data_IF_883816694618
#
_entry.id   IF_883816694618
#
_cell.length_a   1.000
_cell.length_b   1.000
_cell.length_c   1.000
_cell.angle_alpha   90.00
_cell.angle_beta   90.00
_cell.angle_gamma   90.00
#
_symmetry.space_group_name_H-M   'P 1'
#
loop_
_entity.id
_entity.type
_entity.pdbx_description
1 polymer ?
#
# COMPACT_ATOMS: atom_id res chain seq x y z
N UNK A 1 -1.75 -17.31 -6.53
CA UNK A 1 -1.45 -16.00 -7.04
C UNK A 1 -0.61 -15.48 -7.31
N UNK A 2 -0.06 -14.86 -8.44
CA UNK A 2 1.42 -14.56 -9.32
C UNK A 2 1.83 -13.04 -9.23
N UNK A 3 0.58 -12.12 -8.78
CA UNK A 3 0.70 -10.95 -8.60
C UNK A 3 -0.80 -9.97 -8.14
N UNK A 4 -0.32 -8.83 -8.13
CA UNK A 4 -1.10 -7.70 -8.02
C UNK A 4 -1.49 -6.38 -8.57
N UNK A 5 -2.14 -5.67 -8.70
CA UNK A 5 -2.49 -4.47 -9.86
C UNK A 5 -3.40 -3.43 -9.08
N UNK A 6 -3.39 -2.35 -8.83
CA UNK A 6 -4.18 -1.43 -8.03
C UNK A 6 -3.70 0.31 -8.93
N UNK A 7 -4.97 1.26 -8.82
CA UNK A 7 -4.57 2.52 -8.85
C UNK A 7 -5.02 3.00 -7.60
N UNK A 8 -4.30 3.49 -7.12
CA UNK A 8 -4.23 4.40 -5.64
C UNK A 8 -3.85 5.78 -5.69
N UNK A 9 -5.04 6.27 -4.94
CA UNK A 9 -5.06 8.06 -5.07
C UNK A 9 -3.77 8.44 -3.85
N UNK A 10 -3.60 9.58 -3.50
CA UNK A 10 -2.21 10.06 -3.57
C UNK A 10 -2.66 11.33 -2.93
N UNK A 11 -2.66 11.21 -1.32
CA UNK A 11 -2.63 12.62 -0.31
C UNK A 11 -1.54 12.42 0.71
N UNK A 12 -1.85 13.59 0.90
CA UNK A 12 -0.67 14.00 1.69
C UNK A 12 -1.69 14.50 3.69
N UNK A 13 -1.59 13.15 4.00
CA UNK A 13 -2.27 12.74 5.13
C UNK A 13 -1.40 13.70 6.39
N UNK A 14 -2.06 14.21 7.81
CA UNK A 14 -1.45 14.88 8.57
C UNK A 14 -1.05 13.79 9.58
N UNK A 15 0.19 13.92 10.13
CA UNK A 15 0.71 12.75 10.91
C UNK A 15 1.31 13.64 12.45
N UNK A 16 0.34 13.05 13.58
CA UNK A 16 0.93 14.03 14.96
C UNK A 16 1.91 14.10 15.68
N UNK A 17 2.57 12.47 15.62
CA UNK A 17 3.62 12.25 16.02
C UNK A 17 4.77 11.73 15.36
N UNK A 18 5.90 11.95 15.46
CA UNK A 18 7.14 12.11 14.38
C UNK A 18 7.34 10.55 14.06
N UNK A 19 6.77 9.52 15.04
CA UNK A 19 7.42 8.26 14.82
C UNK A 19 6.21 7.35 14.14
N UNK A 20 5.13 8.14 14.11
CA UNK A 20 4.25 7.74 13.20
C UNK A 20 4.15 7.70 11.81
N UNK A 21 3.54 6.80 10.97
CA UNK A 21 3.10 6.90 9.65
C UNK A 21 1.34 6.83 9.45
N UNK A 22 1.76 7.11 8.26
CA UNK A 22 0.23 6.84 7.06
C UNK A 22 0.71 6.26 5.84
N UNK A 23 0.05 4.98 5.78
CA UNK A 23 0.57 4.78 4.05
C UNK A 23 -0.60 4.19 3.92
N UNK A 24 -0.50 3.72 2.53
CA UNK A 24 -2.05 3.53 0.75
C UNK A 24 -0.67 2.37 0.12
N UNK A 25 -0.98 1.03 0.18
CA UNK A 25 -0.21 0.08 -0.27
C UNK A 25 -0.95 -1.28 -0.79
N UNK A 26 -0.47 -1.85 -1.55
CA UNK A 26 -1.04 -3.28 -1.71
C UNK A 26 0.25 -4.18 -1.45
N UNK A 27 -0.29 -5.29 -0.77
CA UNK A 27 0.41 -6.51 -0.11
C UNK A 27 0.83 -7.43 -0.95
N UNK A 28 1.63 -8.14 -1.08
CA UNK A 28 2.01 -9.43 -1.72
C UNK A 28 2.26 -10.28 -0.94
N UNK A 29 1.61 -11.81 -0.24
CA UNK A 29 1.61 -12.10 1.27
C UNK A 29 1.30 -13.76 0.56
N UNK A 30 2.71 -14.88 1.59
CA UNK A 30 2.25 -15.91 1.43
C UNK A 30 2.86 -16.70 2.72
N UNK A 31 2.73 -17.66 3.28
CA UNK A 31 3.20 -18.15 4.87
C UNK A 31 2.08 -17.64 5.92
N UNK A 32 2.59 -18.17 7.19
CA UNK A 32 1.20 -17.87 8.39
C UNK A 32 1.02 -16.24 8.79
N UNK A 33 0.13 -16.09 9.39
CA UNK A 33 0.38 -14.60 9.90
C UNK A 33 0.28 -14.96 11.58
N UNK A 34 0.49 -16.33 12.21
CA UNK A 34 0.30 -16.71 13.60
C UNK A 34 2.26 -17.17 13.61
N UNK A 35 2.69 -17.60 12.73
CA UNK A 35 3.95 -18.02 12.90
C UNK A 35 4.85 -17.18 12.30
N UNK A 36 6.19 -17.59 11.67
CA UNK A 36 7.57 -17.10 11.59
C UNK A 36 8.16 -16.94 10.52
N UNK A 37 7.46 -17.03 9.77
CA UNK A 37 7.52 -17.44 7.97
C UNK A 37 6.40 -16.66 7.06
N UNK A 38 5.66 -15.42 7.65
CA UNK A 38 4.80 -14.58 6.52
C UNK A 38 6.36 -13.97 5.69
N UNK A 39 6.27 -14.32 4.45
CA UNK A 39 6.68 -13.33 3.58
C UNK A 39 5.90 -12.27 3.09
N UNK A 40 6.08 -11.38 2.77
CA UNK A 40 5.48 -9.87 2.33
C UNK A 40 6.41 -9.09 1.55
N UNK A 41 5.69 -8.69 0.48
CA UNK A 41 6.36 -7.69 -0.67
C UNK A 41 5.23 -6.69 -0.86
N UNK A 42 5.72 -5.57 -0.28
CA UNK A 42 4.76 -3.86 -0.46
C UNK A 42 5.59 -2.93 -1.34
N UNK A 43 4.42 -2.25 -1.50
CA UNK A 43 4.60 -1.50 -2.38
C UNK A 43 3.49 -0.25 -2.46
N UNK A 44 4.04 1.02 -2.38
CA UNK A 44 2.68 2.35 -1.87
C UNK A 44 3.42 3.69 -2.24
N UNK A 45 2.37 4.31 -1.69
CA UNK A 45 2.88 5.61 -1.14
C UNK A 45 2.86 5.62 1.10
N UNK A 46 3.77 6.33 1.15
CA UNK A 46 3.40 6.27 2.54
C UNK A 46 3.94 8.21 3.20
N UNK A 47 3.34 8.31 4.52
CA UNK A 47 3.97 9.79 4.96
C UNK A 47 4.48 9.23 6.32
N UNK A 48 5.96 9.41 6.12
CA UNK A 48 6.51 8.81 7.78
C UNK A 48 7.58 9.64 7.66
N UNK A 49 7.25 10.77 8.91
CA UNK A 49 8.15 12.06 9.17
C UNK A 49 9.62 11.58 9.98
N UNK A 50 9.58 10.12 10.68
CA UNK A 50 10.79 9.91 11.24
C UNK A 50 11.51 9.19 10.21
N UNK A 51 11.14 8.56 8.72
CA UNK A 51 11.94 8.04 8.04
C UNK A 51 12.30 9.01 6.88
N UNK A 52 11.53 9.71 6.47
CA UNK A 52 12.29 11.08 5.48
C UNK A 52 12.48 11.92 6.18
N UNK A 53 12.79 12.16 7.17
CA UNK A 53 12.54 13.90 7.82
C UNK A 53 11.82 15.12 6.89
N UNK A 54 10.61 14.50 6.54
CA UNK A 54 9.35 15.41 6.08
C UNK A 54 8.25 14.40 6.14
N UNK A 55 7.43 15.76 5.91
CA UNK A 55 5.82 14.63 6.03
C UNK A 55 4.93 14.74 4.77
N UNK A 56 6.29 14.75 3.62
CA UNK A 56 5.56 14.48 2.44
C UNK A 56 5.42 12.97 1.54
N UNK A 57 4.31 12.72 0.74
CA UNK A 57 3.91 11.17 0.61
C UNK A 57 5.03 10.89 -0.39
N UNK A 58 5.92 9.85 -0.66
CA UNK A 58 6.89 9.27 -0.98
C UNK A 58 6.91 8.21 -1.54
N UNK A 59 6.87 7.56 -2.61
CA UNK A 59 6.89 6.52 -3.27
C UNK A 59 7.84 5.51 -2.03
N UNK A 60 7.07 4.32 -1.95
CA UNK A 60 7.86 3.30 -1.04
C UNK A 60 7.47 1.76 -1.56
N UNK A 61 8.61 0.64 -1.20
CA UNK A 61 8.87 -0.28 -1.02
C UNK A 61 9.32 -0.98 0.27
N UNK A 62 8.31 -2.28 0.82
CA UNK A 62 9.20 -3.08 1.50
C UNK A 62 9.14 -4.40 1.53
N UNK A 63 9.65 -5.20 1.92
CA UNK A 63 9.50 -6.37 2.09
C UNK A 63 9.97 -7.11 3.34
N UNK A 64 9.76 -8.33 3.50
CA UNK A 64 10.11 -9.50 4.50
C UNK A 64 10.12 -10.62 4.38
N UNK A 65 10.43 -11.52 4.19
CA UNK A 65 10.91 -12.96 4.86
C UNK A 65 10.50 -13.85 6.23
N UNK A 66 10.11 -13.07 7.20
CA UNK A 66 10.24 -13.83 8.34
C UNK A 66 9.04 -13.05 9.87
N UNK A 67 8.26 -12.50 8.88
CA UNK A 67 6.80 -12.06 9.83
C UNK A 67 7.16 -10.33 10.76
N UNK A 68 8.23 -10.10 9.46
CA UNK A 68 8.91 -8.54 9.92
C UNK A 68 9.85 -8.68 11.58
N UNK A 69 10.53 -9.61 11.43
CA UNK A 69 11.27 -10.27 12.91
C UNK A 69 12.55 -10.13 12.81
N UNK A 70 13.60 -9.82 11.95
CA UNK A 70 15.06 -9.64 11.78
C UNK A 70 15.15 -9.59 9.99
N UNK A 71 14.21 -9.97 9.00
CA UNK A 71 14.48 -9.67 8.13
C UNK A 71 13.51 -8.34 6.98
N UNK A 72 13.94 -8.08 6.42
CA UNK A 72 13.07 -6.72 5.62
C UNK A 72 13.98 -5.60 5.29
N UNK A 73 12.86 -4.89 4.47
CA UNK A 73 14.51 -3.61 4.12
C UNK A 73 13.01 -2.58 3.54
N UNK A 74 13.36 -1.26 4.01
CA UNK A 74 12.25 -0.12 3.31
C UNK A 74 13.41 0.27 2.45
N UNK A 75 13.14 0.78 1.19
CA UNK A 75 13.32 1.02 0.02
C UNK A 75 14.44 0.37 -0.22
N UNK A 76 15.94 1.30 -0.84
CA UNK A 76 16.81 1.18 -1.01
C UNK A 76 17.92 1.12 0.17
N UNK A 77 17.50 1.00 1.67
CA UNK A 77 18.60 1.59 2.88
C UNK A 77 19.04 0.24 3.12
N UNK A 78 18.94 -0.77 2.71
CA UNK A 78 19.49 -2.29 3.17
C UNK A 78 19.29 -3.00 1.26
N UNK A 79 20.06 -4.10 1.28
CA UNK A 79 20.15 -5.06 0.04
C UNK A 79 19.10 -5.51 0.49
N UNK A 80 17.73 -5.86 -1.12
CA UNK A 80 16.99 -6.84 -1.61
C UNK A 80 15.99 -6.27 -2.46
N UNK A 81 15.28 -5.32 -2.62
CA UNK A 81 15.10 -4.75 -3.62
C UNK A 81 16.40 -3.83 -4.91
N UNK A 82 16.42 -4.50 -6.06
CA UNK A 82 17.08 -4.10 -6.78
C UNK A 82 16.46 -2.92 -8.02
N UNK A 83 16.82 -1.69 -7.55
CA UNK A 83 16.68 -0.85 -8.64
C UNK A 83 17.18 -1.00 -9.99
N UNK A 84 16.43 -1.03 -11.50
CA UNK A 84 17.36 -0.66 -12.27
C UNK A 84 16.64 0.28 -13.35
N UNK A 85 15.53 1.08 -12.74
CA UNK A 85 14.92 2.31 -13.70
C UNK A 85 15.51 4.04 -12.99
N UNK A 86 16.50 4.42 -13.72
CA UNK A 86 16.44 5.68 -13.13
C UNK A 86 15.58 6.93 -13.12
N UNK A 87 14.47 6.79 -13.90
CA UNK A 87 13.05 7.83 -14.15
C UNK A 87 12.61 7.93 -12.86
N UNK A 88 12.10 6.56 -12.23
CA UNK A 88 11.54 6.81 -10.96
C UNK A 88 12.18 6.05 -9.69
N UNK A 89 12.37 7.43 -8.75
CA UNK A 89 13.33 6.36 -7.77
C UNK A 89 12.43 6.55 -6.41
N UNK A 90 12.57 5.06 -5.90
CA UNK A 90 12.10 4.58 -4.69
C UNK A 90 12.59 5.85 -4.12
N UNK A 91 11.65 6.09 -2.48
CA UNK A 91 12.02 7.37 -1.92
C UNK A 91 11.68 8.41 -1.96
N UNK A 92 11.18 8.93 -3.54
CA UNK A 92 11.12 10.31 -3.84
C UNK A 92 9.49 10.25 -3.54
N UNK A 93 9.29 12.01 -3.09
CA UNK A 93 8.22 12.69 -2.81
C UNK A 93 7.31 12.36 -3.87
N UNK A 94 6.35 12.43 -4.21
CA UNK A 94 5.00 12.15 -5.19
C UNK A 94 4.29 14.07 -5.18
N UNK A 95 4.81 14.41 -6.39
CA UNK A 95 4.03 15.54 -6.22
C UNK A 95 2.89 15.64 -8.03
N UNK A 96 2.24 16.24 -8.20
CA UNK A 96 0.76 16.87 -6.80
C UNK A 96 0.43 15.47 -6.52
N UNK A 97 -0.69 15.99 -5.28
CA UNK A 97 -0.94 15.75 -4.33
C UNK A 97 -2.72 15.47 -4.46
N UNK A 98 -3.97 14.83 -4.29
CA UNK A 98 -5.34 15.22 -4.37
C UNK A 98 -5.43 15.90 -3.25
N UNK A 99 -6.27 16.91 -3.90
CA UNK A 99 -7.15 18.04 -2.61
C UNK A 99 -8.84 17.91 -2.51
N UNK A 100 -8.86 17.77 -1.45
CA UNK A 100 -10.53 17.99 -1.12
C UNK A 100 -11.52 18.79 -2.28
N UNK A 101 -12.74 18.26 -2.31
CA UNK A 101 -13.54 18.91 -3.95
C UNK A 101 -12.42 19.34 -5.01
N UNK A 102 -11.21 19.17 -5.29
CA UNK A 102 -10.22 20.06 -5.97
C UNK A 102 -10.08 18.29 -6.75
N UNK A 103 -8.61 18.67 -7.61
CA UNK A 103 -8.31 17.79 -8.49
C UNK A 103 -7.51 16.45 -7.72
N UNK A 104 -8.04 15.11 -8.33
CA UNK A 104 -7.16 13.94 -8.34
C UNK A 104 -6.03 13.55 -8.74
N UNK A 105 -5.06 13.17 -8.17
CA UNK A 105 -3.91 12.14 -8.79
C UNK A 105 -3.89 10.80 -8.09
N UNK A 106 -3.54 9.97 -8.62
CA UNK A 106 -3.08 8.65 -8.08
C UNK A 106 -2.12 8.12 -9.17
N UNK A 107 -1.41 6.73 -8.72
CA UNK A 107 -0.68 6.39 -8.85
C UNK A 107 -0.89 4.68 -9.15
N UNK A 108 -0.30 4.48 -10.32
CA UNK A 108 -0.55 2.79 -10.43
C UNK A 108 0.48 1.99 -10.14
N UNK A 109 0.33 0.84 -9.52
CA UNK A 109 1.31 -0.19 -9.16
C UNK A 109 1.23 -1.69 -9.31
N UNK A 110 1.82 -2.14 -10.26
CA UNK A 110 1.62 -3.48 -10.68
C UNK A 110 2.78 -4.31 -9.80
N UNK A 111 2.60 -5.44 -9.03
CA UNK A 111 3.63 -6.17 -8.67
C UNK A 111 3.29 -7.66 -9.59
N UNK A 112 4.67 -8.45 -9.49
CA UNK A 112 4.22 -10.06 -9.86
C UNK A 112 5.52 -10.51 -10.66
N UNK A 113 5.09 -11.72 -9.95
CA UNK A 113 6.40 -12.93 -10.21
C UNK A 113 6.55 -13.33 -12.03
N UNK A 114 8.06 -12.97 -12.11
CA UNK A 114 8.79 -13.29 -13.18
C UNK A 114 8.54 -15.34 -13.18
N UNK A 115 7.71 -15.82 -14.65
CA UNK A 115 7.80 -17.36 -14.16
C UNK A 115 8.84 -17.82 -15.00
N UNK A 116 9.55 -17.09 -15.94
CA UNK A 116 10.98 -17.93 -15.96
C UNK A 116 12.30 -17.92 -14.98
N UNK A 117 12.26 -16.25 -14.07
CA UNK A 117 13.59 -16.84 -13.30
C UNK A 117 13.13 -16.60 -12.09
N UNK A 118 11.53 -16.37 -11.54
CA UNK A 118 11.48 -16.63 -10.01
C UNK A 118 11.33 -15.12 -9.23
N UNK A 119 11.50 -14.06 -9.99
CA UNK A 119 11.85 -12.66 -9.35
C UNK A 119 10.79 -12.18 -9.57
N UNK A 120 10.44 -11.70 -8.13
CA UNK A 120 9.04 -10.51 -8.31
C UNK A 120 9.73 -8.74 -8.55
N UNK A 121 9.22 -8.67 -9.79
CA UNK A 121 9.07 -7.36 -10.32
C UNK A 121 8.03 -6.07 -9.73
N UNK A 122 8.33 -5.01 -10.01
CA UNK A 122 7.83 -4.09 -9.62
C UNK A 122 7.68 -3.20 -10.91
N UNK A 123 6.10 -2.59 -11.15
CA UNK A 123 6.47 -1.56 -12.30
C UNK A 123 5.35 -0.12 -11.87
N UNK A 124 5.44 1.07 -12.45
CA UNK A 124 4.84 1.99 -11.71
C UNK A 124 4.10 2.71 -13.25
N UNK A 125 2.95 3.30 -12.65
CA UNK A 125 2.55 4.74 -13.70
C UNK A 125 1.90 3.26 -15.39
N UNK A 126 2.18 3.55 -16.13
CA UNK A 126 1.86 2.66 -17.59
C UNK A 126 2.84 1.73 -17.44
N UNK A 127 3.46 0.66 -16.67
CA UNK A 127 3.74 -0.27 -16.83
C UNK A 127 5.63 0.26 -16.98
N UNK A 128 6.01 1.30 -16.39
CA UNK A 128 7.11 1.52 -16.03
C UNK A 128 8.38 1.08 -15.42
N UNK A 129 9.12 -0.42 -15.87
CA UNK A 129 9.56 -0.96 -15.01
C UNK A 129 10.33 -0.10 -13.92
N UNK A 130 10.13 -0.45 -12.52
CA UNK A 130 11.34 0.09 -11.75
C UNK A 130 11.99 -0.90 -11.15
N UNK A 131 12.17 -2.05 -10.71
CA UNK A 131 13.16 -2.98 -10.06
C UNK A 131 12.56 -4.36 -10.01
N UNK A 132 12.95 -4.89 -8.99
CA UNK A 132 12.53 -5.97 -8.91
C UNK A 132 13.14 -6.73 -7.42
N UNK A 133 12.47 -7.76 -6.56
CA UNK A 133 13.02 -8.35 -5.26
C UNK A 133 13.27 -9.88 -5.60
N UNK A 134 14.86 -10.15 -5.81
CA UNK A 134 15.59 -11.46 -5.87
C UNK A 134 14.40 -12.69 -5.09
N UNK A 135 13.87 -13.93 -5.83
CA UNK A 135 13.57 -15.20 -5.20
C UNK A 135 14.55 -15.51 -3.98
N UNK A 136 15.46 -15.57 -4.20
CA UNK A 136 16.11 -16.09 -3.17
C UNK A 136 16.03 -15.18 -1.55
N UNK A 137 15.33 -14.34 -1.50
CA UNK A 137 14.84 -13.26 -0.28
C UNK A 137 13.49 -14.26 0.48
N UNK A 138 12.76 -15.12 -0.64
CA UNK A 138 11.45 -15.47 0.12
C UNK A 138 11.93 -17.08 0.37
N UNK A 139 10.91 -17.76 1.02
CA UNK A 139 10.69 -19.10 1.05
C UNK A 139 9.26 -19.34 0.58
N UNK A 140 8.59 -18.63 1.02
CA UNK A 140 7.12 -18.96 0.33
C UNK A 140 6.30 -18.71 -0.64
N UNK A 141 7.09 -17.15 -0.93
CA UNK A 141 6.63 -16.39 -2.13
C UNK A 141 7.85 -16.95 -3.00
N UNK A 142 8.72 -17.62 -3.19
CA UNK A 142 9.24 -18.58 -4.06
C UNK A 142 8.48 -19.08 -4.81
N UNK A 143 7.32 -19.93 -4.61
CA UNK A 143 6.23 -20.64 -5.53
C UNK A 143 5.07 -19.05 -5.94
N UNK A 144 4.36 -18.89 -5.15
CA UNK A 144 3.15 -18.00 -5.21
C UNK A 144 2.76 -17.68 -3.97
N UNK A 145 1.78 -16.25 -4.47
CA UNK A 145 1.11 -15.69 -3.23
C UNK A 145 0.09 -16.32 -2.60
N UNK A 146 -0.20 -16.52 -1.79
CA UNK A 146 -1.78 -17.03 -0.81
C UNK A 146 -2.31 -15.95 -0.49
N UNK A 147 -2.37 -14.48 -0.59
CA UNK A 147 -3.19 -13.20 -0.42
C UNK A 147 -2.50 -12.03 -0.67
N UNK A 148 -3.27 -11.44 -1.68
CA UNK A 148 -3.17 -9.64 -1.53
C UNK A 148 -4.31 -8.74 -1.22
N UNK A 149 -3.50 -8.30 -0.08
CA UNK A 149 -4.39 -6.64 0.01
C UNK A 149 -4.40 -5.87 -0.49
N UNK A 150 -5.30 -4.50 -0.43
CA UNK A 150 -5.36 -3.33 -0.79
C UNK A 150 -5.87 -2.20 0.79
N UNK A 151 -4.88 -1.21 1.13
CA UNK A 151 -5.39 -0.10 1.80
C UNK A 151 -4.96 0.37 2.37
N UNK A 152 -4.55 0.95 3.72
CA UNK A 152 -4.23 1.68 4.45
C UNK A 152 -3.51 1.31 5.88
N UNK A 153 -2.38 2.34 6.05
CA UNK A 153 -1.88 1.33 7.73
C UNK A 153 -1.96 2.43 8.42
N UNK A 154 -1.92 2.76 9.75
CA UNK A 154 -1.54 4.24 10.31
C UNK A 154 -0.65 3.22 11.39
N UNK A 155 0.42 4.17 12.15
CA UNK A 155 0.81 3.80 13.46
C UNK A 155 0.06 4.96 14.49
N UNK A 156 -0.78 4.57 15.40
CA UNK A 156 -1.58 4.92 16.70
C UNK A 156 -0.82 4.48 17.76
N UNK A 157 0.53 5.78 17.76
CA UNK A 157 1.42 5.62 19.41
C UNK A 157 0.20 6.42 20.69
N UNK A 158 -1.35 6.25 20.49
CA UNK A 158 -1.93 6.69 21.76
C UNK A 158 -0.95 7.41 22.59
N UNK A 159 -0.37 8.69 22.04
CA UNK A 159 -0.01 9.69 23.23
C UNK A 159 -0.92 10.25 24.03
N UNK A 160 -0.96 10.47 25.28
CA UNK A 160 -1.58 10.67 26.00
C UNK A 160 -2.37 9.72 26.80
N UNK A 161 -2.97 8.67 26.08
CA UNK A 161 -4.27 7.77 26.63
C UNK A 161 -5.43 7.62 25.34
N UNK A 162 -4.84 8.10 24.30
CA UNK A 162 -5.86 8.82 23.27
C UNK A 162 -5.82 8.50 22.07
N UNK A 163 -6.47 8.38 21.08
CA UNK A 163 -5.78 8.20 19.58
C UNK A 163 -5.80 9.69 19.12
N UNK A 164 -4.47 9.21 18.25
CA UNK A 164 -4.00 10.53 17.88
C UNK A 164 -4.63 10.61 16.86
N UNK A 165 -4.83 12.41 15.88
CA UNK A 165 -5.20 13.10 14.98
C UNK A 165 -4.61 12.45 14.13
N UNK A 166 -3.75 11.21 13.74
CA UNK A 166 -2.95 10.91 12.84
C UNK A 166 -3.76 10.34 11.35
N UNK A 167 -3.89 10.52 10.66
CA UNK A 167 -5.30 11.07 9.25
C UNK A 167 -4.83 10.03 8.46
N UNK A 168 -5.42 8.95 7.87
CA UNK A 168 -5.19 7.77 6.73
C UNK A 168 -5.81 8.15 5.82
N UNK A 169 -5.15 8.33 4.71
CA UNK A 169 -5.52 8.81 3.09
C UNK A 169 -5.80 9.90 3.08
N UNK A 170 -6.99 10.59 2.66
CA UNK A 170 -7.40 11.84 2.77
C UNK A 170 -7.66 12.70 4.14
N UNK A 171 -7.90 12.03 5.03
CA UNK A 171 -8.06 12.02 6.28
C UNK A 171 -10.10 12.03 6.54
N UNK A 172 -10.69 11.53 5.70
CA UNK A 172 -12.02 11.68 4.91
C UNK A 172 -12.75 10.22 5.89
N UNK A 173 -13.43 9.86 5.85
CA UNK A 173 -14.28 8.57 5.96
C UNK A 173 -14.52 8.09 4.32
N UNK A 174 -14.84 6.59 4.34
CA UNK A 174 -15.35 5.94 3.49
C UNK A 174 -16.58 6.73 2.29
N UNK A 175 -17.95 7.16 2.94
CA UNK A 175 -18.76 7.57 2.98
C UNK A 175 -18.54 8.84 1.76
N UNK A 176 -17.60 9.69 2.74
CA UNK A 176 -17.25 11.28 1.94
C UNK A 176 -17.54 10.54 -0.02
N UNK A 177 -16.88 9.67 -0.35
CA UNK A 177 -16.65 9.37 -1.68
C UNK A 177 -15.64 10.09 -2.57
N UNK A 178 -15.96 10.04 -4.19
CA UNK A 178 -14.81 10.66 -4.57
C UNK A 178 -14.54 11.98 -4.70
N UNK A 179 -13.30 12.28 -4.56
CA UNK A 179 -13.04 13.74 -4.49
C UNK A 179 -12.67 13.80 -2.92
N UNK A 180 -13.16 13.16 -2.01
CA UNK A 180 -13.23 13.99 -0.74
C UNK A 180 -12.05 12.77 0.48
N UNK A 181 -12.46 11.32 -0.38
CA UNK A 181 -12.52 10.19 0.34
C UNK A 181 -11.07 9.64 -0.55
N UNK A 182 -10.43 8.48 0.19
CA UNK A 182 -8.96 8.15 -0.63
C UNK A 182 -9.67 7.13 -1.50
N UNK A 183 -9.49 6.36 -2.40
CA UNK A 183 -9.39 5.15 -2.82
C UNK A 183 -8.54 4.11 -3.65
N UNK A 184 -8.89 2.83 -3.33
CA UNK A 184 -8.21 2.42 -4.81
C UNK A 184 -9.60 1.84 -5.56
N UNK A 185 -9.03 2.06 -7.03
CA UNK A 185 -9.71 1.66 -8.05
C UNK A 185 -8.76 0.72 -9.51
N UNK A 186 -9.51 -0.03 -10.37
CA UNK A 186 -9.02 -1.00 -10.87
C UNK A 186 -8.30 -2.13 -10.43
N UNK A 187 -8.67 -2.85 -9.53
CA UNK A 187 -7.89 -3.61 -8.27
C UNK A 187 -8.09 -5.14 -9.34
N UNK A 188 -6.56 -5.55 -9.52
CA UNK A 188 -6.31 -6.85 -10.50
C UNK A 188 -5.27 -7.71 -9.61
N UNK A 189 -5.62 -8.89 -10.04
CA UNK A 189 -4.52 -9.94 -9.63
C UNK A 189 -3.81 -10.32 -10.88
N UNK A 190 -2.78 -11.20 -10.55
CA UNK A 190 -2.05 -11.74 -11.98
C UNK A 190 -1.54 -12.93 -12.02
N UNK A 191 -2.34 -14.05 -12.76
CA UNK A 191 -2.55 -15.90 -12.96
C UNK A 191 -0.81 -16.15 -13.18
N UNK A 192 -1.19 -17.69 -13.47
CA UNK A 192 0.18 -18.49 -13.88
C UNK A 192 0.31 -18.28 -15.55
N UNK A 193 -0.16 -17.82 -15.94
CA UNK A 193 0.47 -17.17 -17.47
C UNK A 193 0.70 -16.32 -17.47
N UNK A 194 1.05 -14.94 -16.52
CA UNK A 194 0.89 -13.70 -16.59
C UNK A 194 -0.31 -12.59 -17.07
N UNK A 195 -0.98 -13.12 -17.42
CA UNK A 195 -2.73 -12.18 -17.53
C UNK A 195 -3.10 -11.54 -16.54
N UNK A 196 -3.79 -10.28 -16.51
CA UNK A 196 -4.25 -9.63 -15.46
C UNK A 196 -5.75 -9.98 -15.35
N UNK A 197 -6.24 -10.16 -14.30
CA UNK A 197 -7.77 -10.25 -14.25
C UNK A 197 -8.38 -9.43 -13.28
N UNK A 198 -9.56 -9.13 -13.37
CA UNK A 198 -10.05 -7.81 -12.46
C UNK A 198 -10.35 -8.68 -11.78
N UNK A 199 -10.45 -8.08 -10.18
CA UNK A 199 -11.28 -8.93 -8.92
C UNK A 199 -12.39 -8.65 -9.20
N UNK A 200 -13.77 -9.71 -9.10
CA UNK A 200 -14.67 -9.67 -8.90
C UNK A 200 -15.28 -8.93 -7.55
N UNK A 201 -14.69 -9.75 -6.60
CA UNK A 201 -15.20 -8.97 -4.85
C UNK A 201 -13.95 -9.39 -4.16
N UNK A 202 -14.14 -8.20 -3.13
CA UNK A 202 -13.14 -8.24 -2.47
C UNK A 202 -14.07 -8.19 -0.41
N UNK A 203 -12.72 -8.25 0.76
CA UNK A 203 -13.04 -8.66 1.55
C UNK A 203 -12.99 -7.27 2.31
N UNK A 204 -13.47 -6.37 2.95
CA UNK A 204 -13.48 -5.45 4.05
C UNK A 204 -13.12 -5.70 5.44
N UNK A 205 -11.81 -4.94 5.71
CA UNK A 205 -11.87 -5.13 7.16
C UNK A 205 -11.43 -3.49 7.70
N UNK A 206 -11.99 -2.95 8.75
CA UNK A 206 -11.26 -1.94 9.71
C UNK A 206 -11.26 -2.87 11.07
N UNK A 207 -9.98 -2.08 11.83
CA UNK A 207 -9.80 -2.49 13.29
C UNK A 207 -10.55 -1.67 13.80
N UNK A 208 -10.71 -0.49 13.47
CA UNK A 208 -11.45 0.29 14.45
C UNK A 208 -12.35 1.65 13.46
N UNK A 209 -13.28 1.20 13.09
CA UNK A 209 -14.18 1.52 12.27
C UNK A 209 -14.80 3.27 12.34
N UNK A 210 -14.91 3.50 14.02
CA UNK A 210 -15.14 4.88 14.42
C UNK A 210 -13.87 5.65 14.16
N UNK A 211 -12.52 5.29 13.93
CA UNK A 211 -11.43 6.25 13.70
C UNK A 211 -11.22 6.05 11.95
N UNK A 212 -11.22 4.82 11.54
CA UNK A 212 -11.07 4.98 9.85
C UNK A 212 -12.02 3.94 9.75
N UNK A 213 -12.50 4.42 8.25
CA UNK A 213 -13.25 2.89 7.70
C UNK A 213 -13.01 3.05 6.36
N UNK A 214 -13.83 1.42 5.77
CA UNK A 214 -13.64 1.34 4.17
C UNK A 214 -15.01 0.67 3.99
N UNK A 215 -14.82 1.13 2.51
CA UNK A 215 -16.34 0.45 2.12
C UNK A 215 -16.13 0.28 0.32
N UNK A 216 -16.32 -0.83 0.06
CA UNK A 216 -16.39 -1.45 -1.31
C UNK A 216 -17.37 -1.31 -2.22
N UNK A 217 -17.25 -1.02 -3.48
CA UNK A 217 -18.32 -0.92 -4.70
C UNK A 217 -17.75 -1.62 -5.80
N UNK A 218 -18.61 -1.65 -6.84
CA UNK A 218 -18.45 -1.46 -8.58
C UNK A 218 -19.03 -0.70 -9.27
N UNK A 219 -18.34 -0.19 -10.13
CA UNK A 219 -18.41 0.56 -11.67
C UNK A 219 -17.87 -0.21 -12.99
N UNK A 220 -18.43 -0.20 -14.27
CA UNK A 220 -17.47 -0.33 -15.19
C UNK A 220 -16.51 0.43 -15.18
N UNK A 221 -16.59 1.58 -14.99
CA UNK A 221 -15.04 2.84 -15.28
C UNK A 221 -14.23 1.96 -14.37
N UNK A 222 -14.38 1.79 -13.02
CA UNK A 222 -13.26 1.28 -11.82
C UNK A 222 -12.92 0.18 -11.92
N UNK A 223 -13.65 -1.29 -12.31
CA UNK A 223 -13.87 -2.13 -11.39
C UNK A 223 -14.31 -2.21 -10.48
N UNK A 224 -14.24 -3.37 -9.37
CA UNK A 224 -14.15 -3.02 -7.92
C UNK A 224 -13.12 -2.28 -7.59
N UNK A 225 -13.59 -1.63 -6.96
CA UNK A 225 -12.78 -0.52 -6.35
C UNK A 225 -13.28 -0.25 -4.87
N UNK A 226 -12.66 0.78 -3.85
CA UNK A 226 -12.76 0.76 -2.61
C UNK A 226 -12.75 2.31 -2.13
N UNK A 227 -13.73 3.35 -1.00
CA UNK A 227 -12.82 4.16 -0.58
C UNK A 227 -12.52 3.88 1.08
N UNK A 228 -11.40 4.71 1.18
CA UNK A 228 -11.14 4.47 2.84
C UNK A 228 -11.06 5.55 3.34
N UNK A 229 -10.00 5.60 4.50
CA UNK A 229 -9.45 6.88 5.58
C UNK A 229 -10.24 7.06 6.96
N UNK A 230 -9.92 8.13 7.22
CA UNK A 230 -10.21 8.52 8.38
C UNK A 230 -9.14 9.69 8.99
N UNK A 231 -10.10 10.69 9.84
CA UNK A 231 -9.01 11.70 10.65
C UNK A 231 -8.63 11.11 11.77
N UNK A 232 -8.50 9.65 12.53
CA UNK A 232 -7.41 9.33 13.75
C UNK A 232 -9.11 10.26 15.04
N UNK A 233 -8.37 10.80 15.78
CA UNK A 233 -9.07 11.03 16.74
C UNK A 233 -10.05 11.78 16.02
N UNK A 234 -11.07 11.11 17.00
CA UNK A 234 -12.40 12.57 16.51
C UNK A 234 -13.67 12.04 18.06
N UNK A 235 -14.94 12.57 18.06
CA UNK A 235 -15.90 12.14 18.92
C UNK A 235 -16.18 10.79 18.94
N UNK A 236 -16.22 10.12 18.08
CA UNK A 236 -16.43 8.54 18.13
C UNK A 236 -15.38 7.80 18.04
N UNK A 237 -14.01 8.89 18.44
CA UNK A 237 -12.99 7.88 18.48
C UNK A 237 -12.17 8.45 19.20
N UNK A 238 -12.36 8.44 20.66
CA UNK A 238 -11.29 9.15 21.65
C UNK A 238 -9.68 8.60 21.73
#
# INVERSE_FOLDING_TARGET
MYGAKATINVWDPSIQVINEFSLSQLWILSGSFDGTDLNSIEAGWQVSPELYGDSRPRLFTYWTSDSYRATGCYNLLCAGFIQTNSRIAIGAAISPVSSYDGNQYDITILIWKDPKVGNWWMSFGDNTLVGYWPAELFTHLADHATMVEWGGEVVNSRTNGQHTFTQMGSGHFAEDGFGKASYFRNLQTVDTDNNLSSVQGISTLAENTNCYDIKSYYSNEWGTYFYYGGPGNNPQCP
#
